data_IF_779088832150
#
_entry.id   IF_779088832150
#
_cell.length_a   1.000
_cell.length_b   1.000
_cell.length_c   1.000
_cell.angle_alpha   90.00
_cell.angle_beta   90.00
_cell.angle_gamma   90.00
#
_symmetry.space_group_name_H-M   'P 1'
#
loop_
_entity.id
_entity.type
_entity.pdbx_description
1 polymer ?
#
# COMPACT_ATOMS: atom_id res chain seq x y z
N UNK A 1 -17.26 15.55 -3.17
CA UNK A 1 -17.43 15.05 -1.64
C UNK A 1 -15.69 15.28 -1.90
N UNK A 2 -15.13 15.24 -0.79
CA UNK A 2 -14.03 15.22 -0.19
C UNK A 2 -12.98 13.84 -0.96
N UNK A 3 -12.19 13.47 -1.04
CA UNK A 3 -11.65 11.96 -1.10
C UNK A 3 -11.56 11.48 0.12
N UNK A 4 -11.08 10.31 -0.11
CA UNK A 4 -10.50 9.58 1.69
C UNK A 4 -9.43 8.70 0.76
N UNK A 5 -8.97 8.30 1.95
CA UNK A 5 -7.43 7.66 2.30
C UNK A 5 -8.94 6.28 3.14
N UNK A 6 -8.34 4.89 2.03
CA UNK A 6 -9.16 3.67 2.41
C UNK A 6 -8.23 2.96 2.32
N UNK A 7 -7.78 1.92 3.05
CA UNK A 7 -7.03 0.57 3.36
C UNK A 7 -7.76 -0.46 3.41
N UNK A 8 -7.61 -1.55 2.58
CA UNK A 8 -7.72 -2.97 2.75
C UNK A 8 -6.79 -3.33 2.99
N UNK A 9 -7.37 -4.24 4.84
CA UNK A 9 -6.44 -5.32 5.57
C UNK A 9 -6.90 -6.40 5.31
N UNK A 10 -5.85 -7.71 5.48
CA UNK A 10 -6.22 -8.96 5.44
C UNK A 10 -5.07 -9.95 5.29
N UNK A 11 -5.42 -11.29 6.02
CA UNK A 11 -4.18 -12.44 5.76
C UNK A 11 -4.46 -12.59 4.40
N UNK A 12 -3.27 -13.05 4.00
CA UNK A 12 -3.49 -14.00 2.74
C UNK A 12 -4.82 -14.71 1.68
N UNK A 13 -5.22 -14.20 0.82
CA UNK A 13 -6.52 -15.02 0.27
C UNK A 13 -7.55 -14.33 0.84
N UNK A 14 -7.46 -13.40 2.30
CA UNK A 14 -9.20 -12.96 2.39
C UNK A 14 -9.56 -12.04 1.16
N UNK A 15 -8.52 -11.55 -0.22
CA UNK A 15 -9.44 -11.20 -0.88
C UNK A 15 -9.36 -9.44 -1.00
N UNK A 16 -8.17 -8.94 -0.39
CA UNK A 16 -7.77 -7.40 -0.33
C UNK A 16 -8.14 -6.70 -1.63
N UNK A 17 -7.58 -7.19 -2.61
CA UNK A 17 -6.71 -7.22 -4.02
C UNK A 17 -8.65 -6.99 -4.42
N UNK A 18 -9.58 -7.68 -4.93
CA UNK A 18 -10.89 -7.82 -5.43
C UNK A 18 -11.67 -7.18 -4.02
N UNK A 19 -11.82 -6.61 -3.21
CA UNK A 19 -12.29 -5.94 -2.54
C UNK A 19 -12.08 -4.41 -3.19
N UNK A 20 -10.60 -3.93 -3.02
CA UNK A 20 -10.40 -2.63 -3.53
C UNK A 20 -10.93 -2.24 -5.04
N UNK A 21 -11.04 -3.34 -6.12
CA UNK A 21 -11.47 -3.14 -7.32
C UNK A 21 -12.87 -3.26 -7.18
N UNK A 22 -13.16 -3.64 -6.45
CA UNK A 22 -15.00 -3.44 -6.34
C UNK A 22 -15.07 -1.91 -5.42
N UNK A 23 -14.17 -1.82 -4.36
CA UNK A 23 -14.51 -0.57 -4.23
C UNK A 23 -14.76 0.36 -4.88
N UNK A 24 -13.58 0.61 -5.73
CA UNK A 24 -13.34 1.31 -7.12
C UNK A 24 -13.92 1.50 -8.22
N UNK A 25 -14.84 0.19 -8.67
CA UNK A 25 -15.94 0.08 -9.24
C UNK A 25 -16.93 0.83 -8.81
N UNK A 26 -17.52 0.82 -7.57
CA UNK A 26 -18.87 1.62 -6.76
C UNK A 26 -18.56 2.95 -6.67
N UNK A 27 -17.04 3.46 -6.45
CA UNK A 27 -17.24 4.98 -6.32
C UNK A 27 -17.55 5.30 -8.00
N UNK A 28 -16.90 4.81 -8.88
CA UNK A 28 -17.26 5.17 -10.16
C UNK A 28 -18.62 4.88 -10.69
N UNK A 29 -19.27 3.99 -10.62
CA UNK A 29 -20.93 4.12 -10.54
C UNK A 29 -21.79 5.11 -9.58
N UNK A 30 -20.79 5.54 -8.42
CA UNK A 30 -20.81 7.09 -7.68
C UNK A 30 -21.00 8.30 -8.23
N UNK A 31 -20.72 8.01 -9.44
CA UNK A 31 -20.13 9.62 -10.00
C UNK A 31 -18.65 9.77 -9.68
N UNK A 32 -17.65 9.50 -8.91
CA UNK A 32 -16.58 9.56 -9.17
C UNK A 32 -15.90 9.65 -10.11
N UNK A 33 -15.27 11.04 -10.93
CA UNK A 33 -14.32 10.78 -12.14
C UNK A 33 -12.73 9.80 -11.76
N UNK A 34 -12.69 8.83 -12.81
CA UNK A 34 -11.51 8.04 -13.04
C UNK A 34 -10.13 8.89 -12.52
N UNK A 35 -9.55 10.04 -12.85
CA UNK A 35 -9.05 10.68 -12.44
C UNK A 35 -8.84 11.19 -10.86
N UNK A 36 -10.03 11.10 -10.46
CA UNK A 36 -10.04 11.19 -8.99
C UNK A 36 -9.68 10.02 -7.72
N UNK A 37 -9.25 8.87 -8.27
CA UNK A 37 -9.47 7.81 -7.49
C UNK A 37 -7.62 6.95 -7.66
N UNK A 38 -7.43 7.02 -7.04
CA UNK A 38 -6.41 6.63 -7.12
C UNK A 38 -5.94 5.11 -6.38
N UNK A 39 -5.89 4.33 -6.82
CA UNK A 39 -5.60 2.96 -6.68
C UNK A 39 -4.74 2.22 -6.48
N UNK A 40 -3.78 1.79 -5.48
CA UNK A 40 -2.96 1.27 -5.48
C UNK A 40 -2.63 0.48 -4.39
N UNK A 41 -1.26 -0.47 -4.09
CA UNK A 41 -0.96 -1.33 -3.01
C UNK A 41 0.43 -1.34 -2.70
N UNK A 42 0.49 -2.09 -1.19
CA UNK A 42 1.75 -2.26 -0.97
C UNK A 42 2.40 -3.91 -0.87
N UNK A 43 3.57 -4.28 -0.67
CA UNK A 43 4.72 -3.42 -1.56
C UNK A 43 4.46 -3.12 -2.73
N UNK A 44 4.84 -2.25 -3.50
CA UNK A 44 4.65 -1.44 -4.45
C UNK A 44 4.61 -2.02 -6.13
N UNK A 45 5.05 -1.56 -7.01
CA UNK A 45 5.85 -2.14 -8.30
C UNK A 45 6.69 -1.06 -8.26
N UNK A 46 7.71 -0.15 -7.89
CA UNK A 46 8.78 0.46 -7.63
C UNK A 46 9.80 -0.42 -6.99
N UNK A 47 11.22 0.31 -7.21
CA UNK A 47 12.42 -0.28 -6.95
C UNK A 47 12.30 -1.02 -5.14
N UNK A 48 12.06 -0.03 -4.55
CA UNK A 48 11.31 -0.73 -3.30
C UNK A 48 10.86 -1.57 -2.81
N UNK A 49 9.28 -1.54 -3.30
CA UNK A 49 8.44 -2.93 -3.57
C UNK A 49 9.14 -3.99 -4.46
N UNK A 50 9.85 -3.83 -5.48
CA UNK A 50 10.25 -5.15 -6.23
C UNK A 50 11.40 -5.54 -4.94
N UNK A 51 12.18 -4.80 -4.24
CA UNK A 51 13.10 -5.77 -3.46
C UNK A 51 12.37 -6.35 -2.48
N UNK A 52 11.25 -5.75 -1.75
CA UNK A 52 10.37 -6.43 -0.85
C UNK A 52 10.00 -8.02 -1.51
N UNK A 53 9.47 -7.69 -3.15
CA UNK A 53 8.99 -8.98 -3.25
C UNK A 53 9.93 -9.81 -3.78
N UNK A 54 11.27 -9.68 -3.97
CA UNK A 54 11.98 -10.52 -4.28
C UNK A 54 12.97 -11.28 -3.34
N UNK A 55 12.79 -10.68 -1.72
CA UNK A 55 13.12 -11.28 -1.02
C UNK A 55 12.42 -12.27 -0.43
N UNK A 56 10.75 -11.98 -0.62
CA UNK A 56 9.32 -12.68 -0.09
C UNK A 56 9.32 -13.91 -0.87
N UNK A 57 9.92 -14.21 -2.32
CA UNK A 57 10.12 -15.46 -3.49
C UNK A 57 11.06 -16.11 -2.98
N UNK A 58 11.96 -15.65 -2.05
CA UNK A 58 13.03 -16.72 -2.18
C UNK A 58 14.50 -15.97 -2.70
N UNK A 59 14.31 -15.22 -3.42
CA UNK A 59 15.69 -15.14 -4.54
C UNK A 59 16.57 -14.61 -3.86
N UNK A 60 16.79 -14.15 -2.48
CA UNK A 60 17.77 -13.45 -1.42
C UNK A 60 17.11 -13.71 -0.31
N UNK A 61 18.02 -13.45 1.15
CA UNK A 61 17.58 -13.38 2.12
C UNK A 61 17.64 -12.13 2.68
N UNK A 62 16.80 -11.99 3.20
CA UNK A 62 16.69 -10.88 4.52
C UNK A 62 16.50 -10.97 5.84
N UNK A 63 16.73 -10.66 6.83
CA UNK A 63 16.64 -11.18 8.26
C UNK A 63 14.80 -10.16 8.30
N UNK A 64 14.18 -10.74 9.67
CA UNK A 64 13.07 -10.17 10.08
C UNK A 64 12.97 -8.77 9.90
N UNK A 65 14.09 -7.98 10.87
CA UNK A 65 13.88 -6.79 10.72
C UNK A 65 14.68 -5.86 9.33
N UNK A 66 15.81 -6.39 8.72
CA UNK A 66 16.02 -5.44 7.31
C UNK A 66 15.12 -5.98 6.35
N UNK A 67 13.78 -6.90 6.21
CA UNK A 67 12.31 -7.13 5.85
C UNK A 67 11.59 -5.79 6.05
N UNK A 68 11.19 -5.76 7.40
CA UNK A 68 10.76 -4.99 7.84
C UNK A 68 11.11 -3.15 7.51
N UNK A 69 12.36 -2.80 7.42
CA UNK A 69 12.83 -1.82 6.96
C UNK A 69 12.42 -1.52 5.63
N UNK A 70 12.44 -3.09 5.30
CA UNK A 70 12.48 -2.66 3.50
C UNK A 70 11.18 -2.15 3.16
N UNK A 71 10.00 -2.71 3.71
CA UNK A 71 8.86 -2.04 3.71
C UNK A 71 8.16 -0.47 3.79
N UNK A 72 8.75 -0.12 4.93
CA UNK A 72 9.06 1.07 5.80
C UNK A 72 9.59 2.14 4.37
N UNK A 73 10.83 2.03 4.05
CA UNK A 73 11.17 2.30 2.72
C UNK A 73 10.25 2.27 1.30
N UNK A 74 9.78 1.85 1.02
CA UNK A 74 8.90 1.28 0.01
C UNK A 74 7.78 2.46 0.46
N UNK A 75 6.71 2.19 1.36
CA UNK A 75 6.17 3.01 2.17
C UNK A 75 6.69 4.34 2.02
N UNK A 76 7.78 5.02 2.51
CA UNK A 76 8.04 6.35 3.05
C UNK A 76 7.75 6.87 1.27
N UNK A 77 8.83 5.86 0.20
CA UNK A 77 8.97 6.34 -0.89
C UNK A 77 7.59 6.63 -1.99
N UNK A 78 6.21 5.31 -1.24
CA UNK A 78 4.97 5.78 -1.99
C UNK A 78 3.80 6.62 -1.60
N UNK A 79 4.41 7.61 0.00
CA UNK A 79 3.88 8.44 -0.15
C UNK A 79 4.41 9.87 -0.37
N UNK A 80 5.85 10.06 -0.16
CA UNK A 80 6.48 11.49 -0.90
C UNK A 80 6.71 11.50 -2.16
N UNK A 81 7.05 10.69 -3.03
CA UNK A 81 7.06 10.68 -4.55
C UNK A 81 6.27 11.52 -5.13
N UNK A 82 6.49 12.09 -6.10
CA UNK A 82 5.59 13.46 -7.24
C UNK A 82 4.49 13.41 -7.38
N UNK A 83 4.45 11.99 -7.60
CA UNK A 83 2.87 11.18 -7.83
C UNK A 83 2.26 10.07 -6.98
N UNK A 84 2.80 10.41 -5.73
CA UNK A 84 2.86 9.48 -4.31
C UNK A 84 1.55 9.75 -3.84
N UNK A 85 1.08 9.17 -2.71
CA UNK A 85 -0.05 9.03 -1.89
C UNK A 85 -0.20 10.46 -1.43
N UNK A 86 0.32 11.17 -0.48
CA UNK A 86 0.23 12.54 -0.25
C UNK A 86 -0.20 13.53 -1.16
N UNK A 87 0.37 13.35 -2.88
CA UNK A 87 0.04 14.31 -3.81
C UNK A 87 -1.41 13.91 -4.30
N UNK A 88 -1.88 12.78 -4.36
CA UNK A 88 -2.94 12.71 -4.36
C UNK A 88 -4.03 13.12 -3.23
N UNK A 89 -3.40 12.61 -2.40
CA UNK A 89 -4.55 13.45 -1.07
C UNK A 89 -4.93 14.89 -0.81
N UNK A 90 -3.93 15.91 -1.17
CA UNK A 90 -3.78 17.13 -1.43
C UNK A 90 -4.66 17.41 -2.76
N UNK A 91 -4.49 16.79 -3.57
CA UNK A 91 -5.74 17.01 -4.84
C UNK A 91 -7.27 16.70 -4.00
N UNK A 92 -7.44 16.31 -3.23
CA UNK A 92 -8.38 15.36 -2.58
C UNK A 92 -9.38 14.03 -3.30
N UNK A 93 -8.21 13.36 -3.56
CA UNK A 93 -8.44 12.06 -4.85
C UNK A 93 -9.16 11.08 -3.48
N UNK A 94 -9.55 10.28 -3.97
CA UNK A 94 -9.89 8.98 -2.78
C UNK A 94 -9.16 8.05 -3.54
N UNK A 95 -8.27 7.32 -2.28
CA UNK A 95 -7.10 6.65 -2.44
C UNK A 95 -7.62 5.82 -2.22
N UNK A 96 -7.36 4.37 -2.83
CA UNK A 96 -7.88 2.75 -2.36
C UNK A 96 -6.92 2.03 -2.11
N UNK A 97 -5.93 1.56 -1.49
CA UNK A 97 -5.45 0.60 -1.21
C UNK A 97 -5.32 -0.64 -0.17
N UNK A 98 -4.55 -1.58 -1.69
CA UNK A 98 -4.38 -3.13 -0.91
C UNK A 98 -3.12 -3.13 0.31
N UNK A 99 -3.14 -3.71 1.26
CA UNK A 99 -2.25 -3.33 2.05
C UNK A 99 -1.82 -1.97 2.41
N UNK A 100 -1.41 -1.57 3.99
CA UNK A 100 -0.39 -0.04 4.13
C UNK A 100 0.61 -1.02 5.88
N UNK A 101 0.91 -0.07 6.42
CA UNK A 101 0.98 0.19 7.78
C UNK A 101 0.75 -1.35 8.35
N UNK A 102 -0.93 -1.40 8.76
CA UNK A 102 -1.22 -2.99 9.44
C UNK A 102 -0.57 -3.97 8.95
N UNK A 103 -0.12 -3.70 7.56
CA UNK A 103 0.51 -5.30 6.99
C UNK A 103 1.69 -5.57 7.82
N UNK A 104 2.34 -4.25 7.72
CA UNK A 104 3.97 -4.18 8.08
C UNK A 104 4.00 -4.57 9.69
N UNK A 105 3.13 -4.13 10.49
CA UNK A 105 2.67 -4.70 12.00
C UNK A 105 2.46 -5.96 12.26
N UNK A 106 1.51 -6.54 11.42
CA UNK A 106 1.22 -8.03 11.49
C UNK A 106 2.40 -8.87 10.72
N UNK A 107 2.94 -8.98 10.38
CA UNK A 107 3.87 -9.44 9.28
C UNK A 107 5.66 -9.55 9.62
N UNK A 108 5.29 -8.57 10.95
CA UNK A 108 7.07 -7.89 11.23
C UNK A 108 6.89 -7.88 12.87
N UNK A 109 6.02 -8.10 13.76
CA UNK A 109 5.58 -8.50 14.73
C UNK A 109 7.08 -8.19 15.80
N UNK A 110 8.14 -8.96 15.23
CA UNK A 110 9.42 -8.99 16.11
C UNK A 110 10.35 -7.82 15.53
N UNK A 111 9.90 -6.61 15.42
CA UNK A 111 10.67 -5.59 14.62
C UNK A 111 10.04 -4.33 15.77
N UNK A 112 11.14 -3.66 16.00
CA UNK A 112 11.16 -2.44 16.82
C UNK A 112 10.42 -1.64 16.06
N UNK A 113 9.05 -0.92 16.85
CA UNK A 113 7.85 0.10 16.43
C UNK A 113 8.79 1.16 16.14
N UNK A 114 9.48 1.31 16.33
CA UNK A 114 10.23 3.13 16.54
C UNK A 114 10.88 3.27 14.99
N UNK A 115 11.26 2.33 14.51
CA UNK A 115 11.76 2.07 12.99
C UNK A 115 10.83 2.07 11.71
N UNK A 116 9.15 1.94 12.49
CA UNK A 116 8.08 1.31 11.43
C UNK A 116 7.30 2.16 11.31
#
# INVERSE_FOLDING_TARGET
MSGKWIVFEGLDGAGTTTQVERFVARLREAGVGSDSIFQTAEPTAGPFGQLCREALRGKFSLDPQTLALAFTVDRSHHLSKEEGILAHQDRGHWIAMDRYFYSTLAYQDEVDRDWL
#
